data_IF_168206461417
#
_entry.id   IF_168206461417
#
_cell.length_a   1.000
_cell.length_b   1.000
_cell.length_c   1.000
_cell.angle_alpha   90.00
_cell.angle_beta   90.00
_cell.angle_gamma   90.00
#
_symmetry.space_group_name_H-M   'P 1'
#
loop_
_entity.id
_entity.type
_entity.pdbx_description
1 polymer ?
#
# COMPACT_ATOMS: atom_id res chain seq x y z
N UNK A 1 -0.41 -9.49 -9.34
CA UNK A 1 -0.25 -10.62 -7.80
C UNK A 1 1.22 -10.01 -7.15
N UNK A 2 1.33 -9.61 -5.58
CA UNK A 2 2.56 -9.29 -5.11
C UNK A 2 2.82 -10.03 -4.48
N UNK A 3 4.18 -10.82 -5.06
CA UNK A 3 4.76 -11.81 -4.26
C UNK A 3 5.66 -11.48 -3.20
N UNK A 4 5.72 -11.73 -1.89
CA UNK A 4 6.49 -11.92 -1.20
C UNK A 4 7.07 -13.02 -0.43
N UNK A 5 8.20 -12.62 -0.73
CA UNK A 5 9.50 -14.10 -0.62
C UNK A 5 10.79 -13.53 0.50
N UNK A 6 10.37 -14.42 2.04
CA UNK A 6 11.91 -14.52 3.14
C UNK A 6 12.08 -15.70 2.96
N UNK A 7 13.08 -15.98 3.42
CA UNK A 7 14.15 -17.08 4.39
C UNK A 7 14.60 -17.49 5.46
N UNK A 8 13.87 -18.46 6.17
CA UNK A 8 14.53 -18.83 7.29
C UNK A 8 15.79 -19.62 7.58
N UNK A 9 16.17 -19.18 8.64
CA UNK A 9 17.52 -20.09 8.58
C UNK A 9 17.37 -20.67 10.44
N UNK A 10 17.01 -21.67 10.46
CA UNK A 10 17.28 -22.04 12.07
C UNK A 10 18.22 -22.52 12.03
N UNK A 11 18.90 -22.41 13.35
CA UNK A 11 20.25 -23.06 13.63
C UNK A 11 19.35 -23.76 15.39
N UNK A 12 19.60 -24.98 15.32
CA UNK A 12 19.56 -25.61 16.76
C UNK A 12 20.52 -25.20 17.53
N UNK A 13 19.93 -24.78 19.27
CA UNK A 13 20.67 -25.10 19.92
C UNK A 13 20.77 -26.46 20.35
N UNK A 14 21.68 -26.91 21.62
CA UNK A 14 22.31 -28.04 22.21
C UNK A 14 21.40 -28.67 22.66
N UNK A 15 20.46 -27.92 23.69
CA UNK A 15 19.57 -28.29 24.31
C UNK A 15 18.05 -28.00 23.58
N UNK A 16 18.21 -27.76 22.32
CA UNK A 16 16.72 -27.80 21.65
C UNK A 16 15.89 -29.44 22.24
N UNK A 17 14.66 -29.22 22.46
CA UNK A 17 14.03 -28.08 22.48
C UNK A 17 13.22 -27.12 23.88
N UNK A 18 14.07 -27.16 25.23
CA UNK A 18 14.14 -26.73 25.85
C UNK A 18 15.01 -25.33 26.06
N UNK A 19 15.83 -24.99 24.94
CA UNK A 19 16.43 -23.98 24.55
C UNK A 19 15.90 -23.40 23.10
N UNK A 20 15.62 -22.03 22.84
CA UNK A 20 15.53 -21.69 21.61
C UNK A 20 16.14 -21.89 20.34
N UNK A 21 15.72 -22.05 19.58
CA UNK A 21 16.93 -21.86 18.39
C UNK A 21 16.94 -20.72 17.78
N UNK A 22 18.51 -20.82 17.23
CA UNK A 22 18.85 -19.14 16.60
C UNK A 22 17.65 -19.19 15.71
N UNK A 23 17.13 -18.23 15.07
CA UNK A 23 16.41 -17.63 13.96
C UNK A 23 16.88 -16.86 13.45
N UNK A 24 16.92 -16.64 12.12
CA UNK A 24 17.55 -15.34 11.08
C UNK A 24 16.80 -15.17 10.08
N UNK A 25 16.33 -14.23 9.73
CA UNK A 25 15.11 -13.84 8.43
C UNK A 25 15.92 -13.12 7.90
N UNK A 26 16.10 -13.41 6.74
CA UNK A 26 16.48 -13.26 5.48
C UNK A 26 15.41 -12.48 4.45
N UNK A 27 15.07 -10.93 4.22
CA UNK A 27 13.85 -10.83 3.68
C UNK A 27 14.46 -10.82 2.03
N UNK A 28 13.91 -11.28 1.20
CA UNK A 28 14.01 -11.61 -0.34
C UNK A 28 13.37 -10.59 -1.09
N UNK A 29 11.77 -10.30 -0.93
CA UNK A 29 11.21 -9.46 -2.08
C UNK A 29 9.92 -8.99 -1.64
N UNK A 30 9.89 -7.84 -1.86
CA UNK A 30 8.60 -6.76 -1.31
C UNK A 30 8.41 -6.70 0.14
N UNK A 31 9.09 -6.90 1.01
CA UNK A 31 9.45 -6.97 2.27
C UNK A 31 10.04 -5.64 2.89
N UNK A 32 9.06 -4.50 3.16
CA UNK A 32 9.83 -3.20 3.46
C UNK A 32 10.23 -3.01 5.24
N UNK A 33 11.28 -2.56 5.17
CA UNK A 33 12.50 -2.23 6.11
C UNK A 33 11.32 -2.36 7.45
N UNK A 34 10.04 -2.16 7.46
CA UNK A 34 9.25 -1.67 8.90
C UNK A 34 8.43 -2.80 9.08
N UNK A 35 8.15 -3.75 8.15
CA UNK A 35 7.74 -5.20 8.94
C UNK A 35 8.65 -6.35 9.17
N UNK A 36 9.65 -5.94 8.71
CA UNK A 36 11.09 -6.74 9.49
C UNK A 36 11.21 -6.71 10.97
N UNK A 37 11.13 -6.08 11.76
CA UNK A 37 10.89 -5.67 13.30
C UNK A 37 9.62 -6.24 13.83
N UNK A 38 8.61 -6.19 12.87
CA UNK A 38 7.03 -6.81 13.37
C UNK A 38 7.35 -8.26 13.00
N UNK A 39 8.36 -8.94 12.37
CA UNK A 39 8.13 -10.61 12.26
C UNK A 39 8.67 -10.63 13.25
N UNK A 40 10.21 -10.23 13.25
CA UNK A 40 11.34 -10.18 14.56
C UNK A 40 10.17 -10.44 16.12
N UNK A 41 9.82 -9.74 16.34
CA UNK A 41 8.83 -9.88 17.45
C UNK A 41 7.66 -11.12 17.84
N UNK A 42 7.13 -11.07 16.56
CA UNK A 42 6.37 -11.85 16.53
C UNK A 42 7.02 -13.69 16.57
N UNK A 43 8.18 -13.62 15.77
CA UNK A 43 9.00 -15.21 16.54
C UNK A 43 9.25 -15.11 17.56
N UNK A 44 9.93 -13.96 18.25
CA UNK A 44 10.47 -13.91 19.60
C UNK A 44 9.33 -14.64 20.64
N UNK A 45 8.30 -13.80 20.29
CA UNK A 45 6.98 -14.28 21.23
C UNK A 45 6.52 -15.84 20.98
N UNK A 46 6.71 -16.14 19.74
CA UNK A 46 6.15 -17.69 19.32
C UNK A 46 7.15 -19.05 19.86
N UNK A 47 8.54 -18.22 20.13
CA UNK A 47 9.68 -19.02 20.69
C UNK A 47 9.08 -19.18 22.48
N UNK A 48 9.06 -17.61 22.61
CA UNK A 48 8.61 -17.85 24.65
C UNK A 48 7.84 -18.90 24.63
N UNK A 49 6.80 -19.01 23.67
CA UNK A 49 5.09 -19.56 24.23
C UNK A 49 5.64 -20.96 23.95
N UNK A 50 6.49 -21.47 23.35
CA UNK A 50 6.68 -23.02 22.82
C UNK A 50 8.11 -23.35 23.69
N UNK A 51 8.84 -22.78 23.83
CA UNK A 51 9.93 -22.59 25.04
C UNK A 51 9.40 -24.65 25.71
N UNK A 52 10.08 -25.53 25.46
CA UNK A 52 9.94 -26.92 26.16
C UNK A 52 9.63 -27.86 24.93
N UNK A 53 8.85 -27.12 24.09
CA UNK A 53 8.27 -28.19 23.14
C UNK A 53 8.76 -27.86 21.65
N UNK A 54 8.79 -28.76 20.57
CA UNK A 54 9.35 -28.40 19.28
C UNK A 54 8.50 -27.86 18.47
N UNK A 55 9.27 -26.68 18.31
CA UNK A 55 8.49 -25.26 17.57
C UNK A 55 8.28 -24.97 16.52
N UNK A 56 9.65 -25.54 15.55
CA UNK A 56 9.87 -25.42 14.16
C UNK A 56 8.88 -24.96 12.96
N UNK A 57 7.89 -26.18 13.03
CA UNK A 57 6.18 -25.75 12.75
C UNK A 57 5.68 -24.55 12.75
N UNK A 58 5.78 -24.16 14.19
CA UNK A 58 4.57 -23.77 14.43
C UNK A 58 5.36 -22.02 13.85
N UNK A 59 6.78 -21.58 14.27
CA UNK A 59 7.42 -20.98 14.18
C UNK A 59 7.24 -20.39 12.28
N UNK A 60 7.32 -21.53 11.24
CA UNK A 60 7.30 -21.26 9.67
C UNK A 60 5.33 -21.21 9.23
N UNK A 61 4.69 -21.07 10.49
CA UNK A 61 3.32 -21.53 10.42
C UNK A 61 3.02 -19.52 10.69
N UNK A 62 3.27 -19.43 11.63
CA UNK A 62 3.53 -17.65 12.48
C UNK A 62 3.41 -16.65 11.05
N UNK A 63 5.67 -16.69 10.47
CA UNK A 63 5.48 -15.96 9.22
C UNK A 63 4.88 -16.56 8.35
N UNK A 64 4.22 -17.42 8.16
CA UNK A 64 3.74 -17.44 6.76
C UNK A 64 2.33 -16.86 6.67
N UNK A 65 1.80 -16.63 8.08
CA UNK A 65 0.32 -15.90 8.20
C UNK A 65 0.99 -14.43 8.15
N UNK A 66 1.72 -13.96 8.52
CA UNK A 66 2.40 -12.76 8.84
C UNK A 66 2.48 -12.20 7.50
N UNK A 67 3.30 -12.92 6.53
CA UNK A 67 3.68 -12.45 5.46
C UNK A 67 2.04 -12.65 4.55
N UNK A 68 1.27 -13.44 4.67
CA UNK A 68 0.04 -13.56 3.92
C UNK A 68 -0.73 -11.77 4.54
N UNK A 69 -0.67 -11.65 5.83
CA UNK A 69 -1.24 -10.29 6.16
C UNK A 69 -0.89 -8.82 5.71
N UNK A 70 0.77 -9.24 5.28
CA UNK A 70 0.90 -7.86 4.66
C UNK A 70 0.83 -7.53 3.24
N UNK A 71 0.75 -8.93 2.48
CA UNK A 71 0.22 -9.09 1.28
C UNK A 71 -1.02 -8.75 0.82
N UNK A 72 -2.22 -9.03 2.16
CA UNK A 72 -3.18 -7.97 2.00
C UNK A 72 -3.36 -6.61 2.16
N UNK A 73 -2.41 -6.58 2.82
CA UNK A 73 -2.36 -5.13 3.60
C UNK A 73 -1.98 -4.28 2.40
N UNK A 74 -0.58 -4.70 1.43
CA UNK A 74 -0.56 -3.75 0.18
C UNK A 74 -1.28 -4.31 -0.97
N UNK A 75 -1.90 -5.29 -0.58
CA UNK A 75 -2.98 -4.84 -1.90
C UNK A 75 -4.06 -3.81 -1.82
N UNK A 76 -4.36 -4.06 -0.63
CA UNK A 76 -5.87 -2.82 -0.30
C UNK A 76 -5.11 -1.28 -0.40
N UNK A 77 -3.57 -1.32 0.37
CA UNK A 77 -3.11 0.42 -0.23
C UNK A 77 -3.46 0.40 -1.26
N UNK A 78 -2.96 -0.06 -2.85
CA UNK A 78 -2.78 0.21 -3.82
C UNK A 78 -3.90 -0.01 -4.50
N UNK A 79 -4.89 -0.61 -3.78
CA UNK A 79 -6.53 -0.28 -4.51
C UNK A 79 -7.09 1.00 -4.12
N UNK A 80 -6.55 1.46 -3.14
CA UNK A 80 -6.84 2.43 -2.12
C UNK A 80 -6.42 3.62 -3.05
N UNK A 81 -5.54 3.72 -3.33
CA UNK A 81 -4.19 4.49 -3.82
C UNK A 81 -5.10 5.01 -5.49
N UNK A 82 -5.55 3.50 -6.05
CA UNK A 82 -5.87 3.98 -6.85
C UNK A 82 -7.31 4.74 -7.04
N UNK A 83 -8.01 4.41 -6.36
CA UNK A 83 -9.47 4.79 -6.77
C UNK A 83 -9.03 6.35 -5.93
N UNK A 84 -8.23 6.44 -5.37
CA UNK A 84 -7.72 8.03 -4.91
C UNK A 84 -7.26 9.07 -6.07
N UNK A 85 -6.61 8.32 -6.64
CA UNK A 85 -6.29 8.73 -8.29
C UNK A 85 -7.50 9.22 -9.12
N UNK A 86 -8.19 8.11 -9.13
CA UNK A 86 -9.12 8.23 -10.01
C UNK A 86 -10.30 9.37 -9.95
N UNK A 87 -10.70 9.33 -8.57
CA UNK A 87 -11.44 10.54 -8.02
C UNK A 87 -10.57 11.67 -8.34
N UNK A 88 -9.79 11.85 -8.11
CA UNK A 88 -9.09 13.06 -8.10
C UNK A 88 -9.18 13.33 -9.43
N UNK A 89 -8.81 12.60 -10.60
CA UNK A 89 -9.24 13.08 -11.88
C UNK A 89 -10.16 13.42 -12.32
N UNK A 90 -11.23 12.65 -11.93
CA UNK A 90 -12.77 13.01 -12.01
C UNK A 90 -12.93 14.84 -11.59
N UNK A 91 -12.70 14.41 -10.59
CA UNK A 91 -13.21 15.91 -10.13
C UNK A 91 -12.47 17.34 -10.62
N UNK A 92 -10.84 16.91 -10.86
CA UNK A 92 -10.47 17.87 -12.34
C UNK A 92 -11.03 17.84 -13.87
N UNK A 93 -11.44 16.86 -14.15
CA UNK A 93 -12.66 16.52 -15.42
C UNK A 93 -13.66 17.70 -15.14
N UNK A 94 -14.46 17.46 -13.70
CA UNK A 94 -15.48 18.02 -13.79
C UNK A 94 -15.20 19.62 -13.68
N UNK A 95 -14.42 20.00 -12.90
CA UNK A 95 -13.68 21.58 -13.12
C UNK A 95 -13.42 22.04 -14.35
N UNK A 96 -13.08 21.52 -15.08
CA UNK A 96 -12.66 21.69 -16.43
C UNK A 96 -13.99 21.59 -17.72
N UNK A 97 -14.80 20.92 -17.25
CA UNK A 97 -15.92 20.35 -17.60
C UNK A 97 -16.87 21.50 -17.77
N UNK A 98 -16.99 22.43 -16.19
CA UNK A 98 -17.89 23.52 -16.18
C UNK A 98 -17.06 24.70 -16.45
N UNK A 99 -17.54 24.89 -17.68
CA UNK A 99 -17.04 25.79 -19.03
C UNK A 99 -17.39 27.48 -17.87
N UNK A 100 -16.95 28.50 -18.53
CA UNK A 100 -17.32 29.59 -17.88
C UNK A 100 -18.54 29.68 -17.73
N UNK A 101 -19.48 30.01 -16.07
CA UNK A 101 -20.97 30.39 -16.24
C UNK A 101 -20.85 31.43 -16.74
N UNK A 102 -22.31 31.42 -18.17
CA UNK A 102 -22.94 32.53 -18.84
C UNK A 102 -23.57 33.20 -17.95
N UNK A 103 -22.86 34.23 -17.16
CA UNK A 103 -23.15 35.45 -16.58
C UNK A 103 -23.59 36.13 -17.25
N UNK A 104 -24.99 37.00 -16.75
CA UNK A 104 -25.12 38.34 -17.80
C UNK A 104 -23.72 39.18 -17.92
N UNK A 105 -23.05 39.84 -17.74
CA UNK A 105 -21.63 40.23 -17.31
C UNK A 105 -20.61 39.41 -18.71
N UNK A 106 -20.53 38.43 -18.56
CA UNK A 106 -20.06 37.53 -19.70
C UNK A 106 -20.55 37.85 -20.68
N UNK A 107 -21.76 37.44 -21.03
CA UNK A 107 -22.48 37.28 -22.04
C UNK A 107 -22.93 39.07 -22.68
N UNK A 108 -22.87 40.14 -21.89
CA UNK A 108 -22.59 41.72 -22.25
C UNK A 108 -21.48 41.76 -23.09
N UNK A 109 -20.27 41.00 -22.18
CA UNK A 109 -18.77 41.26 -22.65
C UNK A 109 -18.52 40.44 -24.47
N UNK A 110 -19.32 38.97 -24.56
CA UNK A 110 -18.94 38.58 -25.34
C UNK A 110 -19.93 39.14 -26.41
N UNK A 111 -21.24 39.89 -26.51
CA UNK A 111 -21.92 40.31 -27.17
C UNK A 111 -21.07 41.58 -27.89
N UNK A 112 -20.13 42.60 -26.82
CA UNK A 112 -19.98 43.60 -27.59
C UNK A 112 -18.27 43.53 -28.41
N UNK A 113 -17.87 42.36 -27.93
CA UNK A 113 -17.03 41.76 -29.08
C UNK A 113 -17.39 41.30 -30.26
N UNK A 114 -18.51 40.63 -30.27
CA UNK A 114 -18.81 40.25 -31.49
C UNK A 114 -19.75 41.19 -32.06
N UNK A 115 -20.41 42.23 -31.57
CA UNK A 115 -20.61 43.99 -32.41
C UNK A 115 -19.81 44.53 -32.97
N UNK A 116 -18.61 44.26 -32.13
CA UNK A 116 -17.43 44.81 -32.78
C UNK A 116 -17.14 44.15 -34.08
N UNK A 117 -16.71 43.32 -33.73
CA UNK A 117 -16.22 41.86 -35.17
C UNK A 117 -17.09 42.24 -36.55
N UNK A 118 -18.69 42.45 -36.03
CA UNK A 118 -19.91 42.60 -36.91
C UNK A 118 -19.36 44.13 -37.93
N UNK A 119 -18.98 44.95 -37.23
CA UNK A 119 -19.19 46.49 -37.87
C UNK A 119 -17.38 46.15 -38.44
N UNK A 120 -16.44 45.81 -38.18
CA UNK A 120 -15.85 45.62 -38.86
C UNK A 120 -15.56 44.97 -40.27
N UNK A 121 -15.83 43.97 -40.53
CA UNK A 121 -16.70 43.45 -41.67
C UNK A 121 -16.94 44.59 -42.52
N UNK A 122 -18.00 45.39 -42.76
CA UNK A 122 -18.47 46.27 -43.21
C UNK A 122 -17.34 47.31 -44.18
#
# INVERSE_FOLDING_TARGET
MVKLEATLKFTYAEKYPDEAPLCQLFPQENLEDNDIPDIQKLLQEQVEENLGMIMIFTLVLAIQDKLNEIVDQINTRREEEKKQKEKEAEEAEKQCFHGTPVTIENFLNWKAKFDAELLEIK
#
